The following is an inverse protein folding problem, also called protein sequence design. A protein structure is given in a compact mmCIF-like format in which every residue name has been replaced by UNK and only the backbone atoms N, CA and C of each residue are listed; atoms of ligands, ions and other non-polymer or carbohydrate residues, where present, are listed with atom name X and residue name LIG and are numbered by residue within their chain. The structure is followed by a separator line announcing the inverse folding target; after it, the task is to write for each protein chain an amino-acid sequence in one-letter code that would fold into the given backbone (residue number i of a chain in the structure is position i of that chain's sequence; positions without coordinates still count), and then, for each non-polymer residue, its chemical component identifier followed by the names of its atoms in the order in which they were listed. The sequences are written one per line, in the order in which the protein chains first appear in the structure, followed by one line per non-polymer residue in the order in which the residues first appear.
data_IF_847264690964
#
_entry.id   IF_847264690964
#
_cell.length_a   1.000
_cell.length_b   1.000
_cell.length_c   1.000
_cell.angle_alpha   90.00
_cell.angle_beta   90.00
_cell.angle_gamma   90.00
#
_symmetry.space_group_name_H-M   'P 1'
#
loop_
_entity.id
_entity.type
_entity.pdbx_description
1 polymer ?
#
# COMPACT_ATOMS: atom_id res chain seq x y z
N UNK A 1 7.93 25.28 -29.78
CA UNK A 1 8.94 24.67 -28.86
C UNK A 1 10.17 25.60 -29.04
N UNK A 2 10.42 26.25 -30.14
CA UNK A 2 11.84 27.74 -30.07
C UNK A 2 11.47 28.63 -29.27
N UNK A 3 10.32 29.15 -29.30
CA UNK A 3 10.58 30.39 -28.54
C UNK A 3 10.60 30.38 -27.10
N UNK A 4 10.58 29.34 -26.06
CA UNK A 4 10.89 29.17 -24.80
C UNK A 4 12.46 29.09 -24.90
N UNK A 5 12.82 28.62 -25.50
CA UNK A 5 14.86 28.07 -25.58
C UNK A 5 15.14 29.36 -25.61
N UNK A 6 14.89 30.05 -26.69
CA UNK A 6 15.51 31.44 -27.00
C UNK A 6 15.43 32.42 -25.88
N UNK A 7 14.57 32.58 -25.12
CA UNK A 7 14.24 33.40 -23.64
C UNK A 7 15.08 33.30 -22.94
N UNK A 8 14.90 31.80 -22.65
CA UNK A 8 15.77 31.28 -21.48
C UNK A 8 17.79 31.21 -21.69
N UNK A 9 17.95 31.46 -23.26
CA UNK A 9 19.20 31.79 -23.56
C UNK A 9 19.30 33.22 -22.91
N UNK A 10 18.85 33.64 -23.24
CA UNK A 10 18.51 35.57 -23.09
C UNK A 10 18.64 36.20 -21.85
N UNK A 11 17.75 35.38 -20.74
CA UNK A 11 17.95 35.44 -19.31
C UNK A 11 19.23 35.02 -18.54
N UNK A 12 20.07 34.52 -19.20
CA UNK A 12 21.37 34.11 -18.28
C UNK A 12 21.23 32.83 -17.33
N UNK A 13 22.39 32.34 -17.05
CA UNK A 13 22.26 31.14 -16.03
C UNK A 13 21.71 30.76 -14.67
N UNK A 14 21.15 29.62 -15.30
CA UNK A 14 20.44 28.96 -13.66
C UNK A 14 20.42 29.50 -12.55
N UNK A 15 19.36 31.28 -12.30
CA UNK A 15 18.92 31.61 -11.68
C UNK A 15 18.97 30.71 -9.91
N UNK A 16 19.15 30.89 -9.07
CA UNK A 16 18.20 30.45 -7.56
C UNK A 16 16.54 29.83 -7.94
N UNK A 17 15.73 30.98 -8.14
CA UNK A 17 14.59 30.87 -8.85
C UNK A 17 13.94 29.30 -9.41
N UNK A 18 14.66 29.28 -10.48
CA UNK A 18 14.93 28.30 -11.31
C UNK A 18 15.33 26.95 -10.54
N UNK A 19 16.09 26.81 -9.71
CA UNK A 19 16.35 25.93 -8.71
C UNK A 19 15.26 25.55 -7.97
N UNK A 20 14.81 26.39 -7.52
CA UNK A 20 13.83 25.99 -6.48
C UNK A 20 12.29 25.62 -7.00
N UNK A 21 11.92 26.46 -8.27
CA UNK A 21 11.51 25.71 -8.84
C UNK A 21 11.36 24.11 -9.09
N UNK A 22 12.31 23.85 -9.27
CA UNK A 22 12.78 22.28 -10.39
C UNK A 22 12.34 21.58 -9.23
N UNK A 23 13.27 22.04 -8.10
CA UNK A 23 13.04 21.25 -6.34
C UNK A 23 11.35 21.15 -6.18
N UNK A 24 10.77 22.23 -6.07
CA UNK A 24 9.55 22.28 -5.56
C UNK A 24 8.56 21.42 -5.95
N UNK A 25 8.96 21.47 -7.69
CA UNK A 25 8.43 20.42 -8.77
C UNK A 25 8.77 18.76 -8.56
N UNK A 26 9.99 18.57 -8.16
CA UNK A 26 10.55 17.41 -7.75
C UNK A 26 9.67 16.86 -5.95
N UNK A 27 9.26 17.69 -5.65
CA UNK A 27 9.38 17.33 -4.25
C UNK A 27 7.74 16.29 -4.07
N UNK A 28 6.92 16.31 -4.84
CA UNK A 28 5.97 15.29 -5.15
C UNK A 28 6.41 14.02 -5.14
N UNK A 29 7.25 13.74 -5.70
CA UNK A 29 8.18 12.45 -5.66
C UNK A 29 8.64 11.44 -5.14
N UNK A 30 8.79 12.57 -3.49
CA UNK A 30 8.78 11.44 -1.99
C UNK A 30 7.74 11.10 -1.93
N UNK A 31 6.42 11.73 -2.10
CA UNK A 31 5.33 11.38 -1.48
C UNK A 31 4.80 10.12 -2.46
N UNK A 32 4.90 10.07 -4.34
CA UNK A 32 4.85 8.98 -4.71
C UNK A 32 5.36 7.84 -4.42
N UNK A 33 6.64 7.49 -3.56
CA UNK A 33 7.10 6.69 -2.86
C UNK A 33 6.56 5.58 -2.32
N UNK A 34 5.88 6.62 -1.13
CA UNK A 34 4.92 5.88 -0.57
C UNK A 34 3.67 5.50 -0.71
N UNK A 35 3.04 5.35 -2.41
CA UNK A 35 1.90 4.94 -2.54
C UNK A 35 2.35 4.07 -3.22
N UNK A 36 3.31 3.56 -3.75
CA UNK A 36 4.08 2.44 -4.31
C UNK A 36 4.79 1.40 -3.11
N UNK A 37 5.21 1.99 -2.18
CA UNK A 37 5.41 0.92 -0.59
C UNK A 37 3.89 0.52 -0.45
N UNK A 38 2.94 0.76 -0.42
CA UNK A 38 1.24 0.10 -0.04
C UNK A 38 1.53 -0.66 -1.02
N UNK A 39 1.99 -1.29 -2.02
CA UNK A 39 2.26 -2.37 -3.54
C UNK A 39 2.77 -3.32 -2.68
N UNK A 40 4.24 -3.12 -2.45
CA UNK A 40 5.32 -3.78 -2.05
C UNK A 40 4.86 -4.51 -0.74
N UNK A 41 3.94 -3.73 0.27
CA UNK A 41 3.19 -4.84 1.64
C UNK A 41 1.89 -5.76 0.86
N UNK A 42 1.07 -5.53 -0.16
CA UNK A 42 0.38 -6.45 -0.63
C UNK A 42 1.33 -7.37 -0.98
N UNK A 43 2.08 -7.57 -1.13
CA UNK A 43 3.23 -8.69 -2.20
C UNK A 43 3.65 -9.70 -0.83
N UNK A 44 3.99 -8.76 0.66
CA UNK A 44 4.33 -9.52 1.65
C UNK A 44 3.31 -10.11 2.30
N UNK A 45 4.11 -11.53 2.09
CA UNK A 45 3.24 -12.47 2.53
C UNK A 45 3.41 -13.21 4.32
N UNK A 46 2.84 -12.91 4.87
CA UNK A 46 3.59 -12.93 6.47
C UNK A 46 3.01 -14.76 6.54
N UNK A 47 4.34 -15.11 7.76
CA UNK A 47 4.04 -16.73 8.06
C UNK A 47 2.21 -16.79 8.69
N UNK A 48 1.57 -17.81 8.44
CA UNK A 48 0.13 -17.91 9.12
C UNK A 48 -0.11 -19.09 9.41
N UNK A 49 -1.70 -19.27 10.10
CA UNK A 49 -1.85 -20.83 9.87
C UNK A 49 -3.65 -19.89 10.25
N UNK A 50 -4.44 -21.36 10.11
CA UNK A 50 -5.70 -21.30 10.09
C UNK A 50 -6.25 -21.19 11.77
N UNK A 51 -7.16 -20.17 11.93
CA UNK A 51 -7.86 -20.12 13.31
C UNK A 51 -8.31 -21.68 13.19
N UNK A 52 -7.97 -22.24 14.41
CA UNK A 52 -8.55 -23.82 14.62
C UNK A 52 -9.41 -23.57 16.71
N UNK A 53 -9.68 -22.58 16.56
CA UNK A 53 -10.34 -22.71 17.89
C UNK A 53 -11.57 -23.16 18.13
N UNK A 54 -12.24 -24.34 17.07
CA UNK A 54 -13.30 -24.94 17.07
C UNK A 54 -12.58 -26.06 18.16
N UNK A 55 -11.65 -26.92 18.07
CA UNK A 55 -11.30 -27.60 18.41
C UNK A 55 -10.77 -27.44 20.61
N UNK A 56 -10.77 -25.86 21.12
CA UNK A 56 -11.17 -25.71 21.86
C UNK A 56 -12.52 -26.54 22.76
N UNK A 57 -13.49 -26.48 21.80
CA UNK A 57 -14.37 -26.97 22.45
C UNK A 57 -14.86 -28.32 22.95
N UNK A 58 -13.95 -28.85 22.31
CA UNK A 58 -13.27 -30.28 22.73
C UNK A 58 -12.71 -30.40 23.97
N UNK A 59 -11.59 -29.81 24.28
CA UNK A 59 -10.26 -29.58 25.14
C UNK A 59 -10.21 -28.15 25.35
N UNK A 60 -10.45 -28.25 26.95
CA UNK A 60 -10.76 -26.24 26.48
C UNK A 60 -8.82 -26.26 27.31
N UNK A 61 -8.19 -26.66 27.19
CA UNK A 61 -6.76 -27.18 28.11
C UNK A 61 -5.83 -27.30 26.98
N UNK A 62 -5.78 -27.29 26.02
CA UNK A 62 -5.01 -27.42 25.18
C UNK A 62 -3.95 -26.44 24.82
N UNK A 63 -2.69 -26.89 24.68
CA UNK A 63 -1.43 -25.59 23.96
C UNK A 63 -1.47 -25.18 22.83
N UNK A 64 -1.17 -24.43 22.17
CA UNK A 64 -1.18 -23.96 21.09
C UNK A 64 -0.42 -24.71 19.89
N UNK A 65 0.79 -25.40 20.46
CA UNK A 65 1.32 -26.23 19.51
C UNK A 65 0.73 -27.07 19.57
N UNK A 66 -0.10 -28.12 20.46
CA UNK A 66 -0.85 -29.20 20.66
C UNK A 66 -1.64 -29.31 19.76
N UNK A 67 -2.99 -27.69 19.73
CA UNK A 67 -4.05 -27.71 18.77
C UNK A 67 -3.64 -27.28 17.27
N UNK A 68 -2.10 -27.17 17.21
CA UNK A 68 -1.53 -26.62 15.84
C UNK A 68 -1.18 -28.01 15.11
N UNK A 69 -1.00 -29.15 15.76
CA UNK A 69 0.01 -30.00 15.48
C UNK A 69 -1.64 -31.11 15.53
N UNK A 70 -2.63 -31.09 15.75
CA UNK A 70 -3.40 -31.73 15.74
C UNK A 70 -4.60 -30.79 14.56
N UNK A 71 -4.22 -29.98 14.64
CA UNK A 71 -5.62 -29.37 13.78
C UNK A 71 -5.20 -28.49 11.95
N UNK A 72 -3.88 -28.37 11.93
CA UNK A 72 -3.23 -28.09 10.76
C UNK A 72 -2.58 -29.36 10.67
N UNK A 73 -2.50 -29.78 8.84
CA UNK A 73 -1.80 -30.81 8.30
C UNK A 73 -0.32 -29.89 8.23
N UNK A 74 0.56 -30.79 7.92
CA UNK A 74 1.98 -30.52 7.65
C UNK A 74 2.09 -30.80 6.39
N UNK A 75 3.11 -29.50 5.64
CA UNK A 75 3.70 -30.08 4.36
C UNK A 75 4.48 -30.80 3.89
N UNK A 76 4.97 -31.26 3.13
CA UNK A 76 5.96 -32.59 2.54
C UNK A 76 7.80 -31.90 2.89
N UNK A 77 7.63 -30.81 3.41
CA UNK A 77 8.83 -30.47 4.04
C UNK A 77 9.01 -29.97 5.69
N UNK A 78 8.13 -30.75 6.29
CA UNK A 78 7.72 -30.78 7.92
C UNK A 78 7.00 -29.54 8.34
N UNK A 79 6.71 -28.32 7.49
CA UNK A 79 6.18 -27.14 7.89
C UNK A 79 4.71 -27.05 8.16
N UNK A 80 3.99 -26.39 8.97
CA UNK A 80 2.75 -26.16 8.97
C UNK A 80 1.72 -25.58 7.81
N UNK A 81 0.75 -26.19 6.89
CA UNK A 81 -0.02 -25.89 5.86
C UNK A 81 -0.19 -24.55 6.04
N UNK A 82 -0.02 -23.64 5.28
CA UNK A 82 -0.41 -21.83 5.19
C UNK A 82 -1.78 -21.97 4.90
N UNK A 83 -2.69 -23.12 4.03
CA UNK A 83 -3.98 -22.98 3.22
C UNK A 83 -5.27 -23.41 3.86
N UNK A 84 -4.47 -24.87 4.32
CA UNK A 84 -5.22 -25.56 4.72
C UNK A 84 -5.27 -26.22 6.81
N UNK A 85 -6.45 -26.69 6.90
CA UNK A 85 -6.77 -27.46 8.14
C UNK A 85 -7.48 -28.19 7.63
N UNK A 86 -7.75 -29.62 9.30
CA UNK A 86 -8.31 -30.08 9.52
C UNK A 86 -9.91 -29.95 9.32
N UNK A 87 -10.89 -30.21 8.68
CA UNK A 87 -12.17 -30.41 9.14
C UNK A 87 -12.82 -30.36 10.44
N UNK A 88 -13.57 -29.58 11.05
CA UNK A 88 -14.38 -29.58 11.93
C UNK A 88 -14.75 -30.99 12.45
N UNK A 89 -15.03 -31.79 13.34
CA UNK A 89 -15.71 -32.71 13.92
C UNK A 89 -16.41 -32.80 15.16
N UNK A 90 -17.41 -33.54 15.81
CA UNK A 90 -18.00 -33.27 16.67
C UNK A 90 -17.47 -34.68 17.55
N UNK A 91 -15.81 -34.61 17.53
CA UNK A 91 -15.57 -36.10 18.29
C UNK A 91 -14.53 -35.08 19.72
N UNK A 92 -14.90 -36.38 20.63
CA UNK A 92 -14.34 -36.07 22.02
C UNK A 92 -12.37 -36.18 21.48
N UNK A 93 -11.90 -35.29 22.45
CA UNK A 93 -10.10 -34.73 22.19
C UNK A 93 -9.53 -36.70 22.06
N UNK A 94 -9.50 -37.33 23.01
CA UNK A 94 -9.13 -38.43 22.76
C UNK A 94 -9.56 -39.37 21.75
N UNK A 95 -10.82 -39.07 20.96
CA UNK A 95 -10.81 -40.13 19.69
C UNK A 95 -9.92 -39.11 18.64
N UNK A 96 -9.60 -37.84 18.57
CA UNK A 96 -9.10 -37.11 17.76
C UNK A 96 -7.39 -37.65 17.65
N UNK A 97 -7.10 -37.99 19.28
CA UNK A 97 -5.59 -38.22 19.54
C UNK A 97 -5.57 -39.88 18.77
N UNK A 98 -6.18 -40.34 19.24
CA UNK A 98 -6.49 -42.44 18.62
C UNK A 98 -6.45 -42.18 16.77
N UNK A 99 -7.82 -41.74 16.59
CA UNK A 99 -8.12 -41.79 14.88
C UNK A 99 -7.16 -41.06 14.01
N UNK A 100 -7.04 -39.55 14.45
CA UNK A 100 -6.32 -38.76 13.55
C UNK A 100 -7.34 -38.14 12.74
N UNK A 101 -7.34 -36.60 12.50
CA UNK A 101 -7.97 -36.59 11.19
C UNK A 101 -7.66 -36.62 9.90
N UNK A 102 -8.07 -36.98 9.00
CA UNK A 102 -7.95 -37.18 7.55
C UNK A 102 -8.56 -36.40 6.55
N UNK A 103 -9.82 -35.75 7.24
CA UNK A 103 -10.21 -35.07 5.71
C UNK A 103 -9.76 -33.48 6.04
N UNK A 104 -9.12 -32.60 5.07
CA UNK A 104 -8.55 -31.34 4.19
C UNK A 104 -9.72 -30.66 3.90
N UNK A 105 -9.73 -29.47 4.51
CA UNK A 105 -10.49 -27.97 3.76
C UNK A 105 -9.78 -26.55 4.05
N UNK A 106 -10.11 -25.71 3.34
CA UNK A 106 -9.49 -24.43 3.43
C UNK A 106 -10.11 -24.02 4.58
N UNK A 107 -9.42 -22.71 5.27
CA UNK A 107 -9.66 -22.21 6.13
C UNK A 107 -10.96 -21.57 6.23
N UNK A 108 -11.93 -21.59 7.20
CA UNK A 108 -13.14 -21.13 7.76
C UNK A 108 -13.48 -20.29 8.34
N UNK A 109 -12.86 -20.49 9.51
CA UNK A 109 -12.72 -19.51 11.06
C UNK A 109 -12.02 -18.13 10.53
N UNK A 110 -11.15 -17.84 9.59
CA UNK A 110 -10.06 -16.47 9.73
C UNK A 110 -8.91 -17.38 9.73
N UNK A 111 -8.08 -16.28 9.89
CA UNK A 111 -6.59 -16.50 9.83
C UNK A 111 -6.00 -15.91 10.81
N UNK A 112 -4.87 -16.61 11.20
CA UNK A 112 -4.06 -16.21 12.42
C UNK A 112 -2.55 -15.98 12.01
N UNK A 113 -2.21 -14.72 11.58
CA UNK A 113 -0.97 -14.33 11.47
C UNK A 113 0.15 -14.27 12.33
N UNK A 114 1.17 -14.68 12.27
CA UNK A 114 2.64 -14.49 13.04
C UNK A 114 2.58 -12.92 13.09
N UNK A 115 3.01 -12.20 14.19
CA UNK A 115 3.07 -11.06 13.85
C UNK A 115 4.48 -10.41 14.40
N UNK A 116 5.47 -11.37 13.76
CA UNK A 116 7.02 -10.91 13.71
C UNK A 116 7.38 -9.92 13.09
N UNK A 117 6.95 -10.07 12.01
CA UNK A 117 7.12 -8.77 10.83
C UNK A 117 6.18 -7.98 10.95
N UNK A 118 5.18 -8.13 10.83
CA UNK A 118 3.93 -6.61 10.61
C UNK A 118 2.76 -6.93 11.46
N UNK A 119 2.55 -5.93 12.43
CA UNK A 119 1.15 -5.88 12.69
C UNK A 119 -0.35 -5.65 12.06
N UNK A 120 0.22 -5.03 11.17
CA UNK A 120 -1.56 -4.87 10.34
C UNK A 120 -0.61 -4.96 8.93
N UNK A 121 -1.20 -5.01 7.94
CA UNK A 121 -0.68 -5.14 6.46
C UNK A 121 -2.36 -5.32 5.59
N UNK A 122 -2.61 -4.64 4.31
CA UNK A 122 -3.50 -4.50 3.79
C UNK A 122 -4.47 -6.37 3.78
N UNK A 123 -2.93 -6.66 3.71
CA UNK A 123 -3.10 -8.23 3.33
C UNK A 123 -3.74 -9.13 4.49
N UNK A 124 -3.37 -9.24 5.81
CA UNK A 124 -3.88 -9.14 6.68
C UNK A 124 -5.14 -8.88 7.05
N UNK A 125 -5.37 -7.43 6.88
CA UNK A 125 -6.95 -6.65 7.03
C UNK A 125 -8.32 -7.41 6.17
N UNK A 126 -7.30 -7.80 5.08
CA UNK A 126 -8.64 -8.04 4.11
C UNK A 126 -8.66 -9.63 3.76
N UNK A 127 -7.75 -10.59 4.76
CA UNK A 127 -7.37 -11.76 4.10
C UNK A 127 -7.17 -12.02 2.77
N UNK A 128 -6.29 -11.48 1.73
CA UNK A 128 -6.38 -11.97 0.72
C UNK A 128 -5.11 -12.79 0.12
N UNK A 129 -5.49 -13.98 0.86
CA UNK A 129 -4.62 -14.76 0.90
C UNK A 129 -5.11 -16.16 0.55
N UNK A 130 -4.20 -17.29 0.42
CA UNK A 130 -4.36 -18.72 -0.66
C UNK A 130 -5.01 -18.28 -1.87
N UNK A 131 -6.82 -19.25 -1.17
CA UNK A 131 -7.60 -18.69 -2.64
C UNK A 131 -7.68 -17.51 -3.26
N UNK A 132 -7.48 -16.35 -2.57
CA UNK A 132 -7.75 -15.31 -2.77
C UNK A 132 -5.78 -14.12 -2.72
N UNK A 133 -4.91 -14.72 -3.21
CA UNK A 133 -3.42 -14.40 -2.99
C UNK A 133 -3.47 -14.01 -4.46
N UNK A 134 -4.03 -14.40 -5.41
CA UNK A 134 -3.97 -13.95 -7.05
C UNK A 134 -4.63 -12.47 -7.12
N UNK A 135 -5.08 -12.22 -6.41
CA UNK A 135 -6.06 -11.24 -6.25
C UNK A 135 -5.58 -9.84 -5.83
N UNK A 136 -4.39 -9.86 -5.02
CA UNK A 136 -3.28 -9.24 -4.60
C UNK A 136 -2.10 -9.30 -5.74
N UNK A 137 -2.18 -9.65 -6.96
CA UNK A 137 -1.46 -9.73 -7.71
C UNK A 137 -2.40 -9.06 -9.18
N UNK A 138 -3.50 -9.09 -9.26
CA UNK A 138 -4.38 -8.47 -10.14
C UNK A 138 -4.56 -6.94 -9.45
N UNK A 139 -4.26 -6.59 -8.15
CA UNK A 139 -4.83 -5.45 -7.80
C UNK A 139 -3.43 -4.74 -8.44
N UNK A 140 -2.50 -5.03 -8.18
CA UNK A 140 -0.81 -4.70 -8.67
C UNK A 140 -1.05 -4.33 -10.16
N UNK A 141 -1.37 -5.44 -10.75
CA UNK A 141 -1.57 -4.97 -12.25
C UNK A 141 -2.32 -4.05 -12.49
N UNK A 142 -3.91 -3.89 -11.90
CA UNK A 142 -4.74 -3.06 -11.87
C UNK A 142 -4.32 -1.77 -11.63
N UNK A 143 -3.32 -1.47 -11.00
CA UNK A 143 -2.61 -0.31 -10.23
C UNK A 143 -1.62 0.32 -11.65
N UNK A 144 -0.84 -0.65 -11.96
CA UNK A 144 0.04 -0.18 -13.03
C UNK A 144 -1.01 0.37 -14.40
N UNK A 145 -1.93 -0.59 -14.70
CA UNK A 145 -2.91 -0.28 -15.96
C UNK A 145 -3.49 1.30 -16.10
N UNK A 146 -4.22 1.15 -14.43
CA UNK A 146 -4.45 2.98 -14.24
C UNK A 146 -3.47 3.96 -13.80
N UNK A 147 -2.12 3.92 -13.81
CA UNK A 147 -1.40 4.95 -13.89
C UNK A 147 -1.02 5.03 -15.29
N UNK A 148 -0.96 4.02 -16.00
CA UNK A 148 -1.05 4.20 -17.77
C UNK A 148 -1.92 5.07 -18.54
N UNK A 149 -3.31 4.73 -18.17
CA UNK A 149 -4.69 5.41 -18.29
C UNK A 149 -4.59 6.61 -17.88
N UNK A 150 -4.19 7.21 -16.88
CA UNK A 150 -3.90 8.88 -16.03
C UNK A 150 -2.95 9.29 -17.15
N UNK A 151 -1.80 8.72 -17.76
CA UNK A 151 -1.09 9.27 -18.37
C UNK A 151 -1.44 9.88 -19.91
N UNK A 152 -2.31 8.67 -20.04
CA UNK A 152 -3.36 8.90 -21.25
C UNK A 152 -4.34 9.85 -21.39
N UNK A 153 -4.79 10.21 -20.34
CA UNK A 153 -5.63 11.12 -20.01
C UNK A 153 -5.02 12.73 -19.59
N UNK A 154 -4.44 12.26 -18.95
CA UNK A 154 -3.81 13.89 -18.49
C UNK A 154 -2.59 14.42 -19.63
N UNK A 155 -2.20 13.65 -20.56
CA UNK A 155 -1.45 14.23 -21.48
C UNK A 155 -1.92 14.97 -22.54
N UNK A 156 -2.47 14.77 -23.44
CA UNK A 156 -2.95 15.67 -24.30
C UNK A 156 -3.92 16.94 -23.41
N UNK A 157 -4.77 16.57 -22.50
CA UNK A 157 -5.15 17.74 -21.72
C UNK A 157 -3.86 19.05 -21.40
N UNK A 158 -2.81 18.45 -21.35
CA UNK A 158 -2.26 19.71 -21.08
C UNK A 158 -1.75 20.82 -22.07
N UNK A 159 -1.93 20.31 -22.78
CA UNK A 159 -2.26 21.76 -24.37
C UNK A 159 -3.39 22.70 -24.14
N UNK A 160 -4.40 22.69 -23.87
CA UNK A 160 -5.65 23.21 -23.33
C UNK A 160 -5.66 24.48 -22.29
N UNK A 161 -5.46 23.29 -21.18
CA UNK A 161 -5.15 24.02 -20.00
C UNK A 161 -4.11 24.72 -19.36
N UNK A 162 -3.41 24.31 -19.61
CA UNK A 162 -2.12 24.80 -19.37
C UNK A 162 -1.20 23.92 -18.57
N UNK A 163 0.10 23.40 -18.64
CA UNK A 163 1.16 22.42 -18.18
C UNK A 163 1.10 22.99 -16.59
N UNK A 164 1.39 24.53 -16.23
CA UNK A 164 1.47 24.15 -14.63
C UNK A 164 -0.17 24.07 -13.96
N UNK A 165 -1.34 24.14 -14.38
CA UNK A 165 -2.77 23.62 -13.84
C UNK A 165 -2.42 22.07 -13.95
N UNK A 166 -2.15 21.60 -15.32
CA UNK A 166 -2.12 20.02 -14.97
C UNK A 166 -0.88 19.02 -14.32
N UNK A 167 -0.20 20.04 -13.46
CA UNK A 167 0.75 19.81 -12.53
C UNK A 167 -0.19 19.50 -11.44
N UNK A 168 -0.54 21.14 -10.91
CA UNK A 168 -0.95 21.06 -9.66
C UNK A 168 -2.13 20.05 -9.25
N UNK A 169 -3.25 20.20 -10.11
CA UNK A 169 -4.48 19.64 -10.76
C UNK A 169 -4.52 17.66 -9.53
N UNK A 170 -3.57 17.04 -10.69
CA UNK A 170 -3.43 15.50 -10.08
C UNK A 170 -2.26 15.73 -8.90
N UNK A 171 -1.84 16.67 -8.18
CA UNK A 171 -0.83 16.50 -6.85
C UNK A 171 -1.96 16.62 -5.73
N UNK A 172 -3.08 17.94 -6.14
CA UNK A 172 -4.12 17.93 -5.11
C UNK A 172 -4.97 16.65 -4.68
N UNK A 173 -5.53 16.26 -5.89
CA UNK A 173 -6.00 14.76 -5.99
C UNK A 173 -5.26 13.64 -5.31
N UNK A 174 -4.48 13.51 -5.56
CA UNK A 174 -3.26 12.57 -5.05
C UNK A 174 -3.20 12.71 -3.08
N UNK A 175 -2.92 13.75 -2.99
CA UNK A 175 -2.43 13.94 -1.61
C UNK A 175 -4.39 14.29 -0.85
N UNK A 176 -5.39 14.19 -1.33
CA UNK A 176 -6.85 13.98 -0.84
C UNK A 176 -6.87 12.99 -0.81
N UNK A 177 -6.92 11.59 -1.76
CA UNK A 177 -7.08 10.53 -1.82
C UNK A 177 -5.69 9.60 -1.26
N UNK A 178 -4.89 9.65 -0.81
CA UNK A 178 -3.87 8.94 -0.19
C UNK A 178 -4.30 9.32 0.91
N UNK A 179 -4.24 10.24 1.53
CA UNK A 179 -5.21 10.44 3.14
C UNK A 179 -7.00 9.84 3.69
N UNK A 180 -7.57 9.58 2.27
CA UNK A 180 -9.23 8.58 2.40
C UNK A 180 -8.38 7.11 2.45
N UNK A 181 -7.47 6.78 1.78
CA UNK A 181 -6.67 5.61 1.97
C UNK A 181 -6.09 5.00 2.66
N UNK A 182 -5.53 5.88 3.66
CA UNK A 182 -5.20 5.50 5.12
C UNK A 182 -6.14 5.42 6.03
N UNK A 183 -7.75 6.31 5.72
CA UNK A 183 -8.64 5.79 6.99
C UNK A 183 -9.73 5.11 6.26
N UNK A 184 -9.97 4.28 5.34
CA UNK A 184 -10.31 3.73 4.56
C UNK A 184 -11.06 2.49 4.87
N UNK A 185 -12.06 2.17 6.20
CA UNK A 185 -12.02 0.61 6.82
C UNK A 185 -12.92 -0.10 5.93
N UNK A 186 -13.29 -0.09 4.35
CA UNK A 186 -13.72 -0.69 3.34
C UNK A 186 -12.83 -1.42 2.29
N UNK A 187 -12.99 -2.65 1.94
CA UNK A 187 -11.99 -2.70 0.64
C UNK A 187 -12.46 -2.27 -0.48
N UNK A 188 -13.73 -1.72 -0.79
CA UNK A 188 -14.10 -0.92 -1.91
C UNK A 188 -13.71 0.34 -2.30
N UNK A 189 -13.83 1.05 -1.23
CA UNK A 189 -13.17 2.42 -0.55
C UNK A 189 -11.81 2.55 -0.58
N UNK A 190 -11.20 1.74 -0.22
CA UNK A 190 -9.48 1.00 -0.27
C UNK A 190 -9.53 1.55 -1.80
N UNK A 191 -10.01 0.24 -2.50
CA UNK A 191 -9.07 0.33 -4.26
C UNK A 191 -10.14 1.65 -4.66
N UNK A 192 -11.35 2.13 -4.94
CA UNK A 192 -11.52 3.11 -5.50
C UNK A 192 -10.77 4.65 -4.94
N UNK A 193 -10.06 4.60 -4.16
CA UNK A 193 -9.12 5.39 -3.50
C UNK A 193 -8.05 5.50 -4.27
N UNK A 194 -7.33 4.06 -4.00
CA UNK A 194 -6.09 4.08 -5.11
C UNK A 194 -6.07 3.80 -6.11
N UNK A 195 -7.33 3.68 -7.15
CA UNK A 195 -8.06 4.03 -8.80
C UNK A 195 -7.42 5.83 -9.02
N UNK A 196 -8.19 6.45 -7.78
CA UNK A 196 -7.73 7.58 -8.05
C UNK A 196 -6.41 8.26 -7.99
N UNK A 197 -5.57 7.68 -7.20
CA UNK A 197 -3.90 7.98 -7.13
C UNK A 197 -3.72 7.19 -8.10
N UNK A 198 -3.59 6.47 -8.37
CA UNK A 198 -3.59 6.20 -9.61
C UNK A 198 -3.48 7.01 -10.67
N UNK A 199 -4.15 7.31 -11.59
CA UNK A 199 -4.46 8.14 -11.79
C UNK A 199 -3.78 9.46 -11.68
N UNK A 200 -4.15 9.92 -10.64
CA UNK A 200 -3.23 11.28 -10.30
C UNK A 200 -1.73 11.17 -10.84
N UNK A 201 -1.23 9.83 -10.19
CA UNK A 201 0.56 9.78 -10.54
C UNK A 201 0.57 9.62 -11.83
N UNK A 202 0.02 8.90 -12.67
CA UNK A 202 0.58 9.04 -14.17
C UNK A 202 0.28 10.22 -14.84
N UNK A 203 -0.97 10.98 -14.38
CA UNK A 203 -1.27 12.83 -14.63
C UNK A 203 0.55 13.50 -14.39
N UNK A 204 0.54 13.44 -13.06
CA UNK A 204 1.50 14.03 -12.29
C UNK A 204 3.10 13.56 -13.56
N UNK A 205 3.38 12.81 -13.43
CA UNK A 205 4.58 12.26 -13.94
C UNK A 205 4.71 12.92 -14.83
N UNK A 206 3.73 12.69 -16.31
CA UNK A 206 4.01 12.92 -17.52
C UNK A 206 4.18 14.85 -17.47
N UNK A 207 3.18 15.11 -17.21
CA UNK A 207 3.27 16.46 -17.07
C UNK A 207 4.36 17.19 -15.92
N UNK A 208 4.75 17.09 -14.86
CA UNK A 208 6.49 17.23 -14.47
C UNK A 208 7.29 16.88 -15.09
N UNK A 209 7.25 16.01 -15.33
CA UNK A 209 8.61 15.69 -16.59
C UNK A 209 8.66 16.67 -17.46
N UNK A 210 7.67 16.89 -18.39
CA UNK A 210 8.13 17.71 -19.42
C UNK A 210 7.87 19.35 -18.77
N UNK A 211 7.24 19.87 -17.98
CA UNK A 211 7.22 20.85 -17.36
C UNK A 211 9.27 21.31 -16.57
N UNK A 212 9.44 20.28 -16.11
CA UNK A 212 10.82 20.39 -15.44
C UNK A 212 12.01 20.37 -16.75
N UNK A 213 11.65 20.10 -17.82
CA UNK A 213 12.69 20.14 -19.02
C UNK A 213 12.60 21.18 -19.95
N UNK A 214 11.44 21.79 -19.84
CA UNK A 214 10.82 23.51 -19.77
C UNK A 214 11.63 24.36 -19.40
N UNK A 215 11.94 24.13 -18.22
CA UNK A 215 12.46 24.82 -17.28
C UNK A 215 13.94 24.90 -17.17
N UNK A 216 14.69 23.96 -17.13
CA UNK A 216 15.71 23.54 -17.49
C UNK A 216 16.49 23.75 -18.89
N UNK A 217 17.19 24.76 -19.13
CA UNK A 217 17.38 24.77 -20.76
C UNK A 217 18.30 23.53 -21.18
N UNK A 218 18.35 24.02 -22.65
CA UNK A 218 18.59 22.58 -23.47
C UNK A 218 19.64 22.24 -22.93
N UNK A 219 20.84 22.68 -22.61
CA UNK A 219 21.95 21.93 -21.49
C UNK A 219 22.03 21.26 -20.52
N UNK A 220 21.10 21.38 -19.71
CA UNK A 220 20.66 20.51 -18.37
C UNK A 220 19.72 19.71 -18.41
N UNK A 221 18.60 19.58 -19.78
CA UNK A 221 17.73 18.42 -19.87
C UNK A 221 17.57 16.97 -19.20
N UNK A 222 18.46 16.81 -19.06
CA UNK A 222 18.89 15.21 -18.39
C UNK A 222 19.10 15.04 -16.76
N UNK A 223 19.56 16.44 -16.21
CA UNK A 223 19.54 16.53 -14.62
C UNK A 223 18.43 16.63 -14.52
N UNK A 224 17.28 16.53 -14.45
CA UNK A 224 15.27 16.82 -14.21
C UNK A 224 15.25 15.18 -13.90
N UNK A 225 15.00 14.04 -14.84
CA UNK A 225 15.07 12.84 -14.48
C UNK A 225 16.09 12.06 -13.24
N UNK A 226 16.91 12.48 -14.12
CA UNK A 226 18.05 12.31 -12.60
C UNK A 226 17.94 12.40 -11.06
N UNK A 227 17.74 13.76 -10.97
CA UNK A 227 17.17 14.12 -10.33
C UNK A 227 15.58 13.67 -9.11
N UNK A 228 14.75 13.50 -10.11
CA UNK A 228 13.47 12.97 -9.81
C UNK A 228 13.99 11.17 -9.21
N UNK A 229 14.66 10.86 -10.05
CA UNK A 229 15.01 9.26 -9.86
C UNK A 229 15.62 9.21 -8.15
N UNK A 230 16.82 10.15 -8.25
CA UNK A 230 17.29 10.27 -6.46
C UNK A 230 16.50 10.59 -6.11
N UNK A 231 15.36 11.33 -5.94
CA UNK A 231 14.64 11.47 -5.18
C UNK A 231 13.71 10.48 -4.81
N UNK A 232 13.36 9.69 -5.43
CA UNK A 232 12.23 8.93 -5.56
C UNK A 232 12.49 7.41 -4.76
N UNK A 233 14.00 7.16 -5.06
CA UNK A 233 14.93 6.52 -4.51
C UNK A 233 15.56 6.64 -2.75
N UNK A 234 15.40 8.03 -2.69
CA UNK A 234 15.41 8.37 -1.33
C UNK A 234 14.01 8.35 -0.41
N UNK A 235 13.61 8.53 -1.32
CA UNK A 235 11.56 8.40 -1.20
C UNK A 235 11.27 6.75 -0.20
N UNK A 236 11.35 6.25 -1.64
CA UNK A 236 11.83 4.38 -0.93
C UNK A 236 12.28 4.31 0.43
N UNK A 237 13.79 4.72 0.59
CA UNK A 237 14.31 4.14 1.59
C UNK A 237 13.85 4.49 3.33
N UNK A 238 13.74 5.95 3.02
CA UNK A 238 12.80 6.95 3.92
C UNK A 238 11.66 5.95 4.54
N UNK A 239 10.91 5.63 3.30
CA UNK A 239 9.22 4.51 4.01
C UNK A 239 9.71 3.21 4.37
N UNK A 240 10.66 2.85 3.55
CA UNK A 240 10.84 1.25 4.12
C UNK A 240 11.64 1.76 5.58
N UNK A 241 12.26 2.32 5.97
CA UNK A 241 12.39 2.55 7.11
C UNK A 241 11.38 3.52 8.49
N UNK A 242 10.64 3.91 7.82
CA UNK A 242 9.53 4.32 8.70
C UNK A 242 8.73 3.11 8.88
N UNK A 243 8.42 2.06 7.82
CA UNK A 243 7.74 0.64 8.41
C UNK A 243 8.22 -0.13 9.08
N UNK A 244 9.87 0.19 9.12
CA UNK A 244 10.74 -0.87 10.32
C UNK A 244 10.45 0.07 11.45
N UNK A 245 9.96 1.15 11.71
CA UNK A 245 9.58 1.49 12.80
C UNK A 245 8.18 1.39 13.22
N UNK A 246 7.72 1.70 12.20
CA UNK A 246 5.65 1.72 12.15
C UNK A 246 5.80 0.50 11.84
N UNK A 247 5.12 -0.30 12.75
CA UNK A 247 4.63 -1.18 12.26
C UNK A 247 2.92 -1.69 11.83
N UNK A 248 2.84 -0.54 11.52
CA UNK A 248 1.45 -0.46 11.21
C UNK A 248 1.11 0.32 9.72
N UNK A 249 0.56 -0.16 8.76
CA UNK A 249 0.92 0.81 7.50
C UNK A 249 -0.05 1.90 7.15
N UNK A 250 -1.62 1.44 8.00
CA UNK A 250 -2.17 2.71 8.10
C UNK A 250 -1.98 4.02 8.64
N UNK A 251 -1.31 3.90 9.63
CA UNK A 251 -0.27 5.21 10.86
C UNK A 251 0.62 5.51 9.84
N UNK A 252 1.48 4.79 8.67
CA UNK A 252 2.08 5.51 7.85
C UNK A 252 1.81 6.06 7.07
N UNK A 253 0.75 5.51 6.54
CA UNK A 253 -0.18 6.52 5.22
C UNK A 253 -0.54 7.83 5.45
N UNK A 254 -1.24 7.91 7.46
CA UNK A 254 -1.91 9.28 7.62
C UNK A 254 -0.63 10.01 7.93
N UNK A 255 0.29 9.43 9.08
CA UNK A 255 1.44 10.56 8.60
C UNK A 255 2.30 11.09 7.92
N UNK A 256 2.27 10.57 6.71
CA UNK A 256 2.66 11.16 5.28
C UNK A 256 1.53 12.19 4.54
N UNK A 257 0.35 11.96 4.70
CA UNK A 257 -0.56 12.77 4.17
C UNK A 257 -0.94 13.83 5.11
N UNK A 258 -0.71 14.66 6.52
CA UNK A 258 -1.07 15.12 7.27
C UNK A 258 0.42 15.80 7.85
N UNK A 259 0.65 17.11 7.38
CA UNK A 259 1.46 18.19 8.11
C UNK A 259 1.08 17.82 9.49
N UNK A 260 1.55 17.22 10.33
CA UNK A 260 1.79 17.28 12.17
C UNK A 260 0.26 18.07 12.49
N UNK A 261 -0.23 16.85 13.24
CA UNK A 261 -0.97 17.14 14.55
C UNK A 261 -1.79 15.58 15.38
N UNK A 262 -0.89 15.34 16.42
CA UNK A 262 -0.76 14.02 17.09
C UNK A 262 -2.16 13.63 17.46
N UNK A 263 -2.78 12.75 16.64
CA UNK A 263 -4.00 11.84 17.76
C UNK A 263 -3.64 10.44 18.05
N UNK A 264 -3.27 10.60 18.77
CA UNK A 264 -3.19 8.99 20.04
C UNK A 264 -3.23 8.15 19.50
N UNK A 265 -1.98 7.39 20.22
CA UNK A 265 -1.55 6.20 20.94
C UNK A 265 -2.50 5.97 22.09
N UNK A 266 -3.23 5.17 21.67
CA UNK A 266 -3.58 3.73 23.02
C UNK A 266 -4.34 2.74 22.41
N UNK A 267 -3.55 1.72 23.04
CA UNK A 267 -3.91 0.48 22.81
C UNK A 267 -4.57 -0.43 21.54
N UNK A 268 -4.17 -0.79 20.67
CA UNK A 268 -4.33 -1.98 19.64
C UNK A 268 -5.85 -2.52 20.51
N UNK A 269 -6.52 -2.56 19.72
CA UNK A 269 -7.95 -2.65 19.78
C UNK A 269 -8.89 -1.65 20.13
N UNK A 270 -9.96 -1.41 19.20
CA UNK A 270 -10.86 -0.56 19.36
C UNK A 270 -11.10 1.29 19.05
N UNK A 271 -11.34 1.21 17.59
CA UNK A 271 -11.78 2.61 16.93
C UNK A 271 -13.23 1.72 16.80
N UNK A 272 -13.90 1.58 17.85
CA UNK A 272 -15.38 1.44 18.34
C UNK A 272 -15.62 3.01 18.84
N UNK A 273 -16.58 3.78 18.21
CA UNK A 273 -17.25 5.05 18.36
C UNK A 273 -18.22 4.61 17.49
N UNK A 274 -19.74 4.30 18.23
CA UNK A 274 -20.72 4.89 19.01
C UNK A 274 -21.20 6.24 18.49
N UNK A 275 -21.72 6.57 17.73
CA UNK A 275 -22.91 7.29 17.14
C UNK A 275 -23.84 6.70 16.73
N UNK A 276 -24.54 5.68 17.23
CA UNK A 276 -26.13 5.38 17.54
C UNK A 276 -26.94 5.49 18.61
N UNK A 277 -27.10 6.51 19.17
CA UNK A 277 -27.48 6.95 20.58
C UNK A 277 -28.99 6.36 20.24
N UNK A 278 -29.49 5.85 21.51
CA UNK A 278 -30.97 6.12 21.78
C UNK A 278 -31.82 7.51 21.10
N UNK A 279 -32.54 7.35 21.08
CA UNK A 279 -33.83 7.62 21.13
C UNK A 279 -34.86 6.39 20.99
#
# INVERSE_FOLDING_TARGET
MAKSGEILRAVGNFGLFQTLIVLAISFPNLLLSVSFASILFIDSDPERHCNTDWILGAGPNLTEEEQLNLTVPREPDGSLSRCLMYAPVNWTLDSIRQYGLNHTTACRDGWVYDQTLYQATIVTDFDLVCDKAHLAVIAQTVFMAVILAGSFIFGPASEPFGRKTLVQIPVFLLMGFTVVSGLSLNLYMYLASKFMVGISIGGYRINASVLGKEWLGISKRSLFPCMNQLLTSIGQCVTAGLMFGVRDLRMALCLIGSRGRGVYLHNGRSCLLHCESLD
#
